data_IF_089144741889
#
_entry.id   IF_089144741889
#
_cell.length_a   1.000
_cell.length_b   1.000
_cell.length_c   1.000
_cell.angle_alpha   90.00
_cell.angle_beta   90.00
_cell.angle_gamma   90.00
#
_symmetry.space_group_name_H-M   'P 1'
#
loop_
_entity.id
_entity.type
_entity.pdbx_description
1 polymer ?
#
# COMPACT_ATOMS: atom_id res chain seq x y z
N UNK A 1 23.50 8.00 -6.26
CA UNK A 1 22.22 6.85 -6.31
C UNK A 1 21.48 7.37 -5.74
N UNK A 2 20.46 8.31 -6.18
CA UNK A 2 18.91 9.00 -6.05
C UNK A 2 18.06 8.30 -5.74
N UNK A 3 17.94 7.45 -4.38
CA UNK A 3 16.17 6.79 -3.92
C UNK A 3 15.81 8.41 -3.39
N UNK A 4 15.52 8.92 -3.94
CA UNK A 4 14.98 10.46 -3.94
C UNK A 4 12.98 10.53 -3.33
N UNK A 5 12.56 9.33 -3.66
CA UNK A 5 11.14 8.97 -3.45
C UNK A 5 11.21 8.35 -2.08
N UNK A 6 10.11 9.54 -1.08
CA UNK A 6 9.68 8.83 0.44
C UNK A 6 9.37 7.85 0.09
N UNK A 7 8.63 7.21 -0.89
CA UNK A 7 7.70 5.97 -0.93
C UNK A 7 8.60 4.82 -1.25
N UNK A 8 10.29 4.94 -2.06
CA UNK A 8 10.82 3.90 -1.79
C UNK A 8 12.42 3.63 -0.49
N UNK A 9 11.87 4.08 0.54
CA UNK A 9 12.15 3.99 1.66
C UNK A 9 12.46 2.31 1.68
N UNK A 10 13.01 2.01 1.48
CA UNK A 10 12.73 0.42 2.21
C UNK A 10 12.74 0.25 3.48
N UNK A 11 13.54 1.04 4.55
CA UNK A 11 13.63 1.10 6.12
C UNK A 11 12.68 2.26 6.49
N UNK A 12 11.89 2.61 5.56
CA UNK A 12 10.75 3.90 6.09
C UNK A 12 10.06 3.35 6.41
N UNK A 13 8.74 3.89 6.74
CA UNK A 13 7.88 3.68 7.80
C UNK A 13 6.32 4.15 7.55
N UNK A 14 5.27 3.66 6.53
CA UNK A 14 4.32 3.92 6.62
C UNK A 14 3.18 4.15 6.43
N UNK A 15 1.91 4.76 6.71
CA UNK A 15 0.91 4.91 6.90
C UNK A 15 -0.17 3.73 5.84
N UNK A 16 -1.37 3.41 6.17
CA UNK A 16 -2.18 2.69 4.97
C UNK A 16 -3.39 3.56 5.96
N UNK A 17 -3.61 5.01 4.55
CA UNK A 17 -4.61 5.20 5.01
C UNK A 17 -5.95 4.97 4.02
N UNK A 18 -6.92 5.61 4.09
CA UNK A 18 -8.12 4.69 4.10
C UNK A 18 -9.10 6.26 3.71
N UNK A 19 -9.26 6.37 2.41
CA UNK A 19 -10.18 7.35 2.32
C UNK A 19 -11.97 6.69 2.57
N UNK A 20 -13.41 7.97 2.41
CA UNK A 20 -14.39 7.73 2.44
C UNK A 20 -14.77 6.43 0.97
N UNK A 21 -14.38 5.82 0.38
CA UNK A 21 -14.56 5.66 -0.85
C UNK A 21 -13.94 4.05 -0.73
N UNK A 22 -13.27 3.51 0.89
CA UNK A 22 -12.72 2.30 1.36
C UNK A 22 -11.65 2.01 0.36
N UNK A 23 -10.59 3.00 -0.18
CA UNK A 23 -9.20 3.01 -0.93
C UNK A 23 -8.58 3.03 -0.11
N UNK A 24 -7.59 2.44 -0.31
CA UNK A 24 -6.31 2.23 0.41
C UNK A 24 -5.38 2.81 -0.06
N UNK A 25 -4.44 3.77 0.50
CA UNK A 25 -3.06 4.47 0.43
C UNK A 25 -2.26 4.79 0.79
N UNK A 26 -1.13 3.84 0.55
CA UNK A 26 0.83 3.73 0.95
C UNK A 26 1.06 5.24 1.19
N UNK A 27 1.23 5.96 2.90
CA UNK A 27 1.72 7.68 2.42
C UNK A 27 2.93 6.79 4.03
N UNK A 28 3.77 7.78 3.56
CA UNK A 28 5.55 8.08 3.91
C UNK A 28 5.22 8.84 5.45
N UNK A 29 5.52 8.17 6.66
CA UNK A 29 5.22 9.00 7.80
C UNK A 29 6.31 10.58 7.24
N UNK A 30 6.90 10.49 7.06
CA UNK A 30 7.60 11.64 6.81
C UNK A 30 6.76 13.10 6.04
N UNK A 31 5.69 12.40 5.34
CA UNK A 31 4.94 13.53 4.54
C UNK A 31 3.77 13.70 5.81
N UNK A 32 3.04 15.16 6.05
CA UNK A 32 1.64 15.03 6.45
C UNK A 32 0.64 14.47 5.72
N UNK A 33 -0.16 14.06 6.52
CA UNK A 33 -1.69 13.51 6.35
C UNK A 33 -2.21 14.37 5.31
N UNK A 34 -2.78 13.96 4.38
CA UNK A 34 -3.95 14.44 3.26
C UNK A 34 -5.26 14.78 4.64
N UNK A 35 -5.72 15.81 4.02
CA UNK A 35 -7.50 15.84 4.60
C UNK A 35 -8.26 15.01 4.12
N UNK A 36 -8.99 14.92 4.75
CA UNK A 36 -9.77 13.04 4.30
C UNK A 36 -9.76 12.14 4.16
N UNK A 37 -8.41 11.87 4.75
CA UNK A 37 -8.12 10.09 4.77
C UNK A 37 -7.93 10.00 6.45
N UNK A 38 -8.52 8.45 6.36
CA UNK A 38 -8.20 8.40 7.72
C UNK A 38 -6.88 7.25 7.94
N UNK A 39 -6.30 7.34 8.97
CA UNK A 39 -4.72 6.41 9.44
C UNK A 39 -5.88 5.33 10.26
N UNK A 40 -5.72 3.55 9.11
CA UNK A 40 -6.10 2.78 9.22
C UNK A 40 -5.20 1.79 9.94
N UNK A 41 -3.90 2.30 9.72
CA UNK A 41 -2.56 1.31 10.32
C UNK A 41 -1.70 2.53 10.41
N UNK A 42 -1.28 2.17 11.71
CA UNK A 42 0.35 3.16 12.52
C UNK A 42 1.10 2.67 11.24
N UNK A 43 2.68 3.40 11.28
CA UNK A 43 3.63 3.62 10.56
C UNK A 43 4.34 2.48 10.46
N UNK A 44 3.99 1.55 9.49
CA UNK A 44 4.95 0.27 9.79
C UNK A 44 6.03 0.44 8.67
N UNK A 45 7.01 -0.88 8.29
CA UNK A 45 7.89 -0.87 7.61
C UNK A 45 7.29 -1.49 6.40
N UNK A 46 7.44 -1.36 4.80
CA UNK A 46 7.31 -1.54 3.71
C UNK A 46 6.45 -2.86 3.66
N UNK A 47 7.30 -4.14 4.38
CA UNK A 47 7.13 -5.43 3.86
C UNK A 47 5.86 -5.70 4.93
N UNK A 48 5.39 -5.09 5.97
CA UNK A 48 4.10 -5.37 7.18
C UNK A 48 3.15 -4.38 6.33
N UNK A 49 3.38 -3.76 5.68
CA UNK A 49 2.12 -2.64 5.46
C UNK A 49 1.52 -3.21 3.96
N UNK A 50 2.92 -4.14 3.23
CA UNK A 50 2.14 -5.04 1.65
C UNK A 50 1.94 -6.31 2.32
N UNK A 51 2.27 -7.01 3.32
CA UNK A 51 1.37 -8.23 3.74
C UNK A 51 -0.03 -7.78 4.62
N UNK A 52 -0.11 -6.80 5.06
CA UNK A 52 -1.53 -6.61 5.17
C UNK A 52 -2.67 -6.06 4.35
N UNK A 53 -2.04 -5.59 3.30
CA UNK A 53 -2.79 -4.85 1.97
C UNK A 53 -3.05 -6.17 1.19
N UNK A 54 -1.73 -7.29 1.32
CA UNK A 54 -2.20 -8.17 0.86
C UNK A 54 -3.39 -9.27 1.17
N UNK A 55 -3.20 -9.37 2.52
CA UNK A 55 -4.25 -9.89 3.36
C UNK A 55 -5.63 -9.39 3.53
N UNK A 56 -5.90 -8.41 3.09
CA UNK A 56 -7.02 -7.47 2.67
C UNK A 56 -7.42 -6.90 1.41
N UNK A 57 -6.98 -7.44 0.54
CA UNK A 57 -6.96 -7.51 -0.99
C UNK A 57 -6.93 -8.41 -1.93
N UNK A 58 -7.65 -9.62 -0.76
CA UNK A 58 -7.22 -11.22 -1.48
C UNK A 58 -8.73 -11.13 -1.82
N UNK A 59 -9.50 -9.94 -1.99
CA UNK A 59 -10.70 -10.38 -2.55
C UNK A 59 -10.64 -9.54 -4.16
N UNK A 60 -8.97 -9.03 -4.74
CA UNK A 60 -9.16 -8.80 -6.12
C UNK A 60 -8.68 -10.63 -6.50
N UNK A 61 -9.82 -11.36 -6.43
CA UNK A 61 -9.36 -12.62 -7.47
C UNK A 61 -9.61 -12.27 -8.49
N UNK A 62 -8.68 -13.00 -9.11
CA UNK A 62 -8.59 -12.70 -10.88
C UNK A 62 -9.54 -14.06 -11.36
N UNK A 63 -10.66 -13.42 -11.29
CA UNK A 63 -11.65 -14.39 -11.88
C UNK A 63 -11.17 -13.97 -13.64
N UNK A 64 -10.12 -13.27 -13.95
CA UNK A 64 -9.48 -13.26 -15.40
C UNK A 64 -8.36 -13.02 -15.50
N UNK A 65 -6.98 -14.48 -14.77
CA UNK A 65 -6.21 -14.66 -15.29
C UNK A 65 -6.20 -15.63 -16.15
N UNK A 66 -6.39 -14.98 -17.56
CA UNK A 66 -6.46 -16.06 -18.45
C UNK A 66 -4.63 -16.17 -18.47
N UNK A 67 -4.55 -17.61 -18.46
CA UNK A 67 -3.19 -17.93 -18.40
C UNK A 67 -2.89 -18.32 -19.61
N UNK A 68 -2.76 -17.48 -20.63
CA UNK A 68 -2.37 -17.63 -22.19
C UNK A 68 -1.49 -19.22 -21.71
N UNK A 69 -1.95 -20.86 -22.22
CA UNK A 69 -1.01 -21.56 -22.40
C UNK A 69 0.21 -21.32 -23.64
N UNK A 70 1.66 -21.42 -22.79
CA UNK A 70 2.62 -21.29 -23.79
C UNK A 70 2.50 -22.98 -24.87
N UNK A 71 1.85 -23.09 -25.81
CA UNK A 71 2.23 -24.38 -26.52
C UNK A 71 4.22 -23.98 -27.25
#
# INVERSE_FOLDING_TARGET
>A
MQISNPFDDAQGQFYILQNAQQQYSLWPQQCALPEGWQVVCEPQSADVCNAWLAARWTLLNPAHFVGVPHD
#
